data_IF_145499244117
#
_entry.id   IF_145499244117
#
_cell.length_a   1.000
_cell.length_b   1.000
_cell.length_c   1.000
_cell.angle_alpha   90.00
_cell.angle_beta   90.00
_cell.angle_gamma   90.00
#
_symmetry.space_group_name_H-M   'P 1'
#
loop_
_entity.id
_entity.type
_entity.pdbx_description
1 polymer ?
#
# COMPACT_ATOMS: atom_id res chain seq x y z
N UNK A 1 24.39 40.57 -78.80
CA UNK A 1 22.86 41.18 -79.37
C UNK A 1 22.35 41.71 -78.50
N UNK A 2 20.99 41.82 -78.14
CA UNK A 2 20.06 42.00 -76.97
C UNK A 2 19.49 40.44 -76.13
N UNK A 3 19.86 39.64 -77.01
CA UNK A 3 19.63 38.21 -77.00
C UNK A 3 21.12 36.98 -76.99
N UNK A 4 21.86 36.87 -76.30
CA UNK A 4 23.39 36.17 -76.78
C UNK A 4 23.07 34.70 -77.27
N UNK A 5 21.50 33.68 -76.18
CA UNK A 5 21.87 32.69 -76.64
C UNK A 5 20.83 32.34 -77.56
N UNK A 6 20.13 33.14 -77.89
CA UNK A 6 18.98 32.88 -78.66
C UNK A 6 17.13 32.31 -79.00
N UNK A 7 17.34 32.76 -77.40
CA UNK A 7 16.09 31.81 -77.12
C UNK A 7 14.59 32.61 -76.79
N UNK A 8 13.41 32.44 -76.14
CA UNK A 8 12.28 33.55 -76.28
C UNK A 8 12.36 35.14 -75.79
N UNK A 9 13.59 34.74 -74.94
CA UNK A 9 13.66 36.18 -73.49
C UNK A 9 15.04 36.93 -73.82
N UNK A 10 14.66 38.35 -73.74
CA UNK A 10 15.75 39.56 -74.15
C UNK A 10 16.71 39.41 -72.84
N UNK A 11 18.22 39.70 -73.05
CA UNK A 11 19.24 39.69 -72.17
C UNK A 11 18.54 40.70 -70.91
N UNK A 12 17.86 41.71 -70.93
CA UNK A 12 17.39 41.90 -69.84
C UNK A 12 15.89 41.82 -68.87
N UNK A 13 15.05 40.93 -69.68
CA UNK A 13 14.20 39.67 -68.84
C UNK A 13 14.76 38.25 -68.56
N UNK A 14 16.11 38.43 -68.92
CA UNK A 14 16.74 36.65 -69.13
C UNK A 14 17.49 36.61 -67.94
N UNK A 15 16.98 35.53 -66.58
CA UNK A 15 17.64 35.13 -65.28
C UNK A 15 19.39 34.40 -66.52
N UNK A 16 19.57 33.52 -67.39
CA UNK A 16 20.40 33.05 -67.78
C UNK A 16 20.23 33.40 -69.18
N UNK A 17 21.00 34.81 -69.80
CA UNK A 17 21.40 35.37 -71.01
C UNK A 17 22.60 34.65 -71.50
N UNK A 18 23.66 33.91 -70.82
CA UNK A 18 24.24 33.27 -71.43
C UNK A 18 24.14 32.00 -71.77
N UNK A 19 22.69 31.15 -71.85
CA UNK A 19 22.26 29.83 -71.72
C UNK A 19 22.21 29.33 -72.85
N UNK A 20 21.41 28.00 -72.48
CA UNK A 20 21.17 27.37 -73.21
C UNK A 20 20.67 27.80 -74.80
N UNK A 21 21.35 27.16 -75.90
CA UNK A 21 20.81 27.80 -77.20
C UNK A 21 19.65 27.19 -77.47
N UNK A 22 18.83 28.74 -78.40
CA UNK A 22 18.22 27.77 -79.37
C UNK A 22 16.97 26.85 -79.01
N UNK A 23 16.44 27.30 -77.70
CA UNK A 23 14.80 26.83 -77.41
C UNK A 23 14.53 27.63 -77.98
N UNK A 24 12.97 27.55 -77.89
CA UNK A 24 11.28 28.33 -78.32
C UNK A 24 10.39 28.68 -78.16
N UNK A 25 10.23 27.12 -76.97
CA UNK A 25 8.84 26.73 -76.10
C UNK A 25 8.99 27.36 -74.79
N UNK A 26 8.27 27.95 -74.54
CA UNK A 26 7.55 28.15 -72.96
C UNK A 26 7.19 27.17 -72.55
N UNK A 27 7.98 25.89 -72.73
CA UNK A 27 6.93 24.83 -71.83
C UNK A 27 7.98 24.22 -71.09
N UNK A 28 9.43 25.05 -70.47
CA UNK A 28 11.01 24.27 -70.78
C UNK A 28 11.16 25.78 -69.71
N UNK A 29 9.87 26.33 -69.11
CA UNK A 29 10.39 27.39 -68.28
C UNK A 29 9.33 28.06 -67.77
N UNK A 30 9.48 26.61 -66.86
CA UNK A 30 8.09 26.99 -65.92
C UNK A 30 7.37 28.54 -65.19
N UNK A 31 8.34 28.81 -64.39
CA UNK A 31 8.50 29.91 -63.62
C UNK A 31 8.86 31.68 -64.96
N UNK A 32 9.07 31.40 -66.01
CA UNK A 32 8.93 32.03 -66.76
C UNK A 32 10.16 33.54 -66.65
N UNK A 33 11.48 32.92 -65.80
CA UNK A 33 12.80 34.14 -66.02
C UNK A 33 13.45 33.71 -67.09
N UNK A 34 13.46 32.96 -67.70
CA UNK A 34 14.62 32.89 -69.48
C UNK A 34 15.15 32.04 -68.80
N UNK A 35 15.32 31.01 -67.87
CA UNK A 35 16.17 30.04 -67.93
C UNK A 35 15.07 28.93 -68.56
N UNK A 36 16.40 27.90 -68.58
CA UNK A 36 15.51 26.28 -69.19
C UNK A 36 15.67 25.08 -68.36
N UNK A 37 14.53 24.86 -67.74
CA UNK A 37 13.96 24.24 -66.74
C UNK A 37 15.09 23.23 -66.23
N UNK A 38 15.05 21.86 -67.14
CA UNK A 38 16.22 20.61 -67.34
C UNK A 38 17.71 21.10 -67.61
N UNK A 39 18.09 22.33 -67.53
CA UNK A 39 19.42 22.25 -68.18
C UNK A 39 20.23 23.47 -67.48
N UNK A 40 19.36 24.57 -66.99
CA UNK A 40 20.38 25.25 -66.64
C UNK A 40 19.49 26.45 -65.70
N UNK A 41 18.09 26.32 -65.36
CA UNK A 41 17.79 26.53 -64.05
C UNK A 41 17.96 25.67 -62.82
N UNK A 42 17.88 25.74 -61.82
CA UNK A 42 18.24 24.84 -60.43
C UNK A 42 17.04 25.37 -59.50
N UNK A 43 15.90 26.10 -60.17
CA UNK A 43 15.16 26.44 -59.24
C UNK A 43 13.86 26.62 -60.15
N UNK A 44 12.83 25.83 -60.94
CA UNK A 44 12.09 25.92 -61.71
C UNK A 44 10.65 26.87 -61.54
N UNK A 45 10.38 26.58 -60.36
CA UNK A 45 9.43 27.70 -60.07
C UNK A 45 9.21 28.80 -59.09
N UNK A 46 10.87 29.24 -58.99
CA UNK A 46 11.19 30.23 -58.42
C UNK A 46 10.88 30.57 -57.22
N UNK A 47 10.40 29.61 -55.89
CA UNK A 47 10.10 30.00 -54.57
C UNK A 47 11.52 29.50 -53.64
N UNK A 48 12.66 29.76 -53.87
CA UNK A 48 13.84 29.55 -53.77
C UNK A 48 14.57 28.54 -52.89
N UNK A 49 13.77 27.47 -53.04
CA UNK A 49 14.35 25.77 -52.45
C UNK A 49 14.61 25.47 -54.22
N UNK A 50 15.87 24.54 -54.39
CA UNK A 50 16.42 23.89 -55.26
C UNK A 50 16.04 22.86 -55.80
N UNK A 51 15.52 22.60 -57.04
CA UNK A 51 14.70 21.67 -57.30
C UNK A 51 15.62 20.34 -56.73
N UNK A 52 16.83 19.77 -56.44
CA UNK A 52 17.36 18.78 -55.78
C UNK A 52 16.85 18.45 -54.60
N UNK A 53 15.95 19.23 -53.61
CA UNK A 53 16.10 19.61 -52.33
C UNK A 53 14.68 19.90 -52.19
N UNK A 54 13.82 20.31 -53.51
CA UNK A 54 12.39 20.47 -53.73
C UNK A 54 11.96 18.92 -53.75
N UNK A 55 10.77 19.09 -53.08
CA UNK A 55 9.88 18.30 -53.49
C UNK A 55 8.48 18.24 -54.39
N UNK A 56 8.10 19.30 -54.74
CA UNK A 56 6.99 20.13 -55.80
C UNK A 56 7.79 20.96 -56.59
N UNK A 57 9.02 20.38 -57.38
CA UNK A 57 10.06 21.11 -58.16
C UNK A 57 9.46 21.91 -59.78
N UNK A 58 7.91 21.35 -59.80
CA UNK A 58 7.30 22.16 -61.03
C UNK A 58 5.99 22.95 -60.32
N UNK A 59 6.16 23.74 -59.27
CA UNK A 59 5.13 23.86 -58.49
C UNK A 59 4.39 25.32 -58.59
N UNK A 60 4.10 25.55 -58.01
CA UNK A 60 3.09 27.14 -57.98
C UNK A 60 3.90 28.20 -57.83
N UNK A 61 3.79 28.88 -58.94
CA UNK A 61 4.83 30.43 -59.24
C UNK A 61 4.27 31.55 -58.25
N UNK A 62 5.39 32.73 -58.34
CA UNK A 62 4.82 34.05 -57.55
C UNK A 62 4.35 33.34 -56.02
N UNK A 63 5.09 32.97 -55.15
CA UNK A 63 5.29 32.61 -53.91
C UNK A 63 6.66 32.40 -53.82
N UNK A 64 7.34 32.31 -52.16
CA UNK A 64 8.49 31.90 -52.08
C UNK A 64 8.25 30.85 -50.74
N UNK A 65 9.13 29.97 -50.64
CA UNK A 65 9.48 28.79 -49.03
C UNK A 65 9.32 29.76 -48.17
N UNK A 66 8.81 30.10 -47.01
CA UNK A 66 8.68 30.64 -46.04
C UNK A 66 7.82 29.71 -44.94
N UNK A 67 7.97 29.45 -43.88
CA UNK A 67 7.66 29.03 -42.63
C UNK A 67 6.32 29.22 -42.05
N UNK A 68 5.16 30.02 -42.65
CA UNK A 68 4.15 30.23 -42.97
C UNK A 68 3.80 30.23 -44.03
N UNK A 69 3.80 29.49 -45.45
CA UNK A 69 3.36 28.84 -46.31
C UNK A 69 4.04 27.48 -46.75
N UNK A 70 5.26 27.13 -46.08
CA UNK A 70 5.94 25.92 -46.56
C UNK A 70 6.61 25.44 -44.89
N UNK A 71 5.75 24.72 -44.69
CA UNK A 71 5.82 25.25 -42.69
C UNK A 71 7.32 24.03 -42.41
N UNK A 72 7.98 22.74 -43.48
CA UNK A 72 9.14 21.61 -43.26
C UNK A 72 9.73 22.23 -44.12
N UNK A 73 10.10 23.15 -44.43
CA UNK A 73 10.64 23.86 -46.10
C UNK A 73 11.35 22.85 -47.14
N UNK A 74 10.26 22.09 -47.21
CA UNK A 74 10.59 21.34 -48.71
C UNK A 74 10.02 21.76 -49.89
N UNK A 75 9.42 23.03 -50.20
CA UNK A 75 9.67 23.95 -51.54
C UNK A 75 8.14 23.41 -52.06
N UNK A 76 7.21 22.46 -51.48
CA UNK A 76 5.88 22.72 -51.77
C UNK A 76 5.00 23.48 -50.41
N UNK A 77 3.98 24.26 -51.58
CA UNK A 77 3.05 25.20 -50.72
C UNK A 77 2.15 24.24 -50.03
N UNK A 78 1.90 24.65 -48.84
CA UNK A 78 1.20 24.05 -47.57
C UNK A 78 0.08 23.68 -47.82
N UNK A 79 -0.63 25.08 -48.56
CA UNK A 79 -2.23 24.53 -48.81
C UNK A 79 -2.69 23.98 -50.59
N UNK A 80 -1.93 23.95 -51.21
CA UNK A 80 -2.08 24.06 -52.62
C UNK A 80 -1.76 22.71 -53.19
N UNK A 81 -0.03 21.81 -53.00
CA UNK A 81 0.59 21.30 -53.19
C UNK A 81 0.66 20.31 -52.11
N UNK A 82 1.46 20.45 -51.19
CA UNK A 82 1.59 19.88 -50.12
C UNK A 82 0.26 18.94 -49.24
N UNK A 83 0.71 17.54 -48.88
CA UNK A 83 -0.23 16.85 -48.68
C UNK A 83 -0.10 16.07 -47.13
N UNK A 84 1.00 16.66 -46.71
CA UNK A 84 1.68 15.65 -45.11
C UNK A 84 2.88 17.20 -45.05
N UNK A 85 2.15 18.02 -44.29
CA UNK A 85 3.05 19.66 -44.17
C UNK A 85 4.07 19.56 -43.36
N UNK A 86 4.26 18.28 -42.20
CA UNK A 86 5.27 18.47 -41.55
C UNK A 86 6.60 16.51 -42.10
N UNK A 87 5.90 16.09 -43.10
CA UNK A 87 6.87 15.50 -44.35
C UNK A 87 6.86 14.57 -42.58
N UNK A 88 6.28 14.00 -41.67
CA UNK A 88 6.88 12.89 -40.96
C UNK A 88 5.69 11.38 -41.40
N UNK A 89 5.15 11.41 -42.95
CA UNK A 89 4.74 10.39 -44.00
C UNK A 89 3.49 9.80 -43.60
N UNK A 90 2.48 10.50 -42.32
CA UNK A 90 1.20 10.39 -42.24
C UNK A 90 0.39 12.01 -42.97
N UNK A 91 -0.58 11.76 -43.81
CA UNK A 91 -1.25 13.04 -44.89
C UNK A 91 -1.95 13.37 -43.84
N UNK A 92 -2.02 14.83 -44.10
CA UNK A 92 -2.80 15.69 -43.51
C UNK A 92 -4.22 15.33 -43.21
N UNK A 93 -4.84 14.87 -43.98
CA UNK A 93 -6.31 14.27 -44.04
C UNK A 93 -6.65 12.76 -42.64
N UNK A 94 -5.68 12.15 -42.41
CA UNK A 94 -5.65 11.35 -41.23
C UNK A 94 -4.61 11.78 -40.32
N UNK A 95 -4.05 13.10 -40.28
CA UNK A 95 -2.69 12.98 -39.51
C UNK A 95 -3.80 14.07 -38.02
N UNK A 96 -3.64 13.84 -36.97
CA UNK A 96 -4.10 14.30 -35.76
C UNK A 96 -3.34 15.86 -35.34
N UNK A 97 -1.83 16.11 -35.67
CA UNK A 97 -0.54 16.67 -35.96
C UNK A 97 0.04 17.22 -36.93
N UNK A 98 -1.44 17.73 -37.95
CA UNK A 98 -0.41 18.15 -39.30
C UNK A 98 0.17 19.51 -39.32
N UNK A 99 0.75 20.03 -38.55
CA UNK A 99 1.64 20.52 -38.24
C UNK A 99 2.63 20.59 -37.12
N UNK A 100 2.99 19.51 -36.87
CA UNK A 100 3.68 18.45 -35.75
C UNK A 100 4.96 18.83 -35.65
N UNK A 101 6.19 18.28 -34.89
CA UNK A 101 7.39 17.99 -35.16
C UNK A 101 7.83 17.78 -36.40
N UNK A 102 9.25 18.51 -36.59
CA UNK A 102 9.83 18.18 -37.78
C UNK A 102 11.23 17.63 -37.64
N UNK A 103 11.37 16.54 -38.46
CA UNK A 103 12.26 15.53 -39.01
C UNK A 103 12.40 14.30 -38.45
N UNK A 104 10.92 13.89 -38.22
CA UNK A 104 11.29 12.63 -37.81
C UNK A 104 10.21 12.03 -38.63
N UNK A 105 9.64 10.37 -38.56
CA UNK A 105 8.82 9.54 -39.74
C UNK A 105 8.45 8.91 -38.75
N UNK A 106 7.02 8.82 -38.97
CA UNK A 106 5.63 8.17 -38.26
C UNK A 106 6.41 6.36 -38.04
N UNK A 107 6.07 6.10 -37.09
CA UNK A 107 6.01 3.98 -37.12
C UNK A 107 5.92 4.18 -35.62
N UNK A 108 5.85 2.60 -36.07
CA UNK A 108 4.73 1.99 -35.07
C UNK A 108 5.49 1.88 -33.45
N UNK A 109 6.78 2.23 -33.51
CA UNK A 109 7.63 3.02 -32.40
C UNK A 109 7.77 3.58 -31.76
N UNK A 110 7.30 4.92 -32.36
CA UNK A 110 6.96 6.09 -31.86
C UNK A 110 5.62 7.16 -32.54
N UNK A 111 4.86 6.40 -33.15
CA UNK A 111 3.41 6.95 -33.20
C UNK A 111 2.66 5.22 -32.95
N UNK A 112 2.21 5.39 -32.19
CA UNK A 112 1.72 4.08 -31.80
C UNK A 112 0.28 3.58 -32.29
N UNK A 113 -0.43 4.75 -31.95
CA UNK A 113 -1.72 4.59 -32.98
C UNK A 113 -2.02 4.66 -33.93
N UNK A 114 -0.76 5.86 -34.93
CA UNK A 114 -0.85 6.21 -35.98
C UNK A 114 -1.45 7.02 -36.41
N UNK A 115 -1.47 7.99 -35.74
CA UNK A 115 -2.10 9.36 -36.10
C UNK A 115 -1.85 10.13 -36.65
N UNK A 116 0.14 10.04 -36.50
CA UNK A 116 0.71 11.46 -37.14
C UNK A 116 1.22 12.06 -36.38
N UNK A 117 0.60 11.86 -34.81
CA UNK A 117 1.54 12.35 -33.48
C UNK A 117 2.84 12.10 -32.65
N UNK A 118 3.75 12.74 -32.45
CA UNK A 118 4.93 11.92 -31.73
C UNK A 118 4.63 11.09 -30.35
N UNK A 119 4.57 10.34 -30.04
CA UNK A 119 4.31 10.13 -28.44
C UNK A 119 4.99 10.56 -27.50
N UNK A 120 6.60 10.78 -27.76
CA UNK A 120 6.36 11.50 -26.27
C UNK A 120 6.59 13.11 -26.59
N UNK A 121 6.10 13.74 -27.58
CA UNK A 121 6.30 14.98 -27.55
C UNK A 121 4.77 16.00 -27.43
N UNK A 122 4.11 15.22 -29.25
CA UNK A 122 3.03 15.76 -29.38
C UNK A 122 1.36 15.24 -29.45
N UNK A 123 1.13 13.69 -29.01
CA UNK A 123 0.30 12.74 -28.61
C UNK A 123 0.68 12.80 -26.37
N UNK A 124 -0.59 12.62 -26.50
CA UNK A 124 -0.87 12.22 -25.07
C UNK A 124 -2.44 11.43 -24.47
N UNK A 125 -2.10 10.63 -25.62
CA UNK A 125 -3.32 9.72 -25.73
C UNK A 125 -2.79 8.55 -27.03
N UNK A 126 -1.60 7.94 -26.41
CA UNK A 126 -0.29 6.81 -27.51
C UNK A 126 -1.21 6.14 -28.09
N UNK A 127 -2.52 5.58 -27.56
CA UNK A 127 -3.10 4.26 -28.09
C UNK A 127 -4.36 4.73 -28.57
N UNK A 128 -5.17 6.01 -28.60
CA UNK A 128 -6.10 6.79 -28.93
C UNK A 128 -7.95 5.61 -28.66
N UNK A 129 -7.91 5.38 -26.84
CA UNK A 129 -8.94 4.87 -26.70
C UNK A 129 -9.67 6.16 -25.89
N UNK A 130 -8.96 7.20 -25.53
CA UNK A 130 -9.66 8.62 -25.63
C UNK A 130 -9.04 9.06 -23.54
N UNK A 131 -9.10 8.10 -23.18
CA UNK A 131 -7.78 8.07 -21.98
C UNK A 131 -6.63 8.75 -22.32
N UNK A 132 -5.63 9.00 -21.41
CA UNK A 132 -4.23 10.03 -21.92
C UNK A 132 -3.43 9.49 -20.41
N UNK A 133 -2.51 9.18 -21.58
CA UNK A 133 -1.33 8.23 -20.72
C UNK A 133 -1.24 9.22 -19.54
N UNK A 134 -1.19 9.95 -18.86
CA UNK A 134 -1.33 9.91 -17.12
C UNK A 134 -2.31 9.88 -15.87
N UNK A 135 -3.40 8.85 -16.92
CA UNK A 135 -4.51 8.65 -16.37
C UNK A 135 -5.05 6.96 -16.96
N UNK A 136 -3.76 6.79 -17.92
CA UNK A 136 -3.95 5.31 -18.51
C UNK A 136 -3.12 5.11 -17.89
N UNK A 137 -2.85 3.50 -17.65
CA UNK A 137 -2.04 2.41 -16.75
C UNK A 137 -1.52 1.32 -18.41
N UNK A 138 -2.40 1.52 -18.67
CA UNK A 138 -1.94 0.63 -19.96
C UNK A 138 -2.08 1.66 -21.16
N UNK A 139 -1.11 2.87 -21.40
CA UNK A 139 -0.87 3.48 -22.03
C UNK A 139 -0.08 3.02 -23.67
N UNK A 140 -0.04 2.07 -23.99
CA UNK A 140 -0.13 1.23 -25.68
C UNK A 140 -1.08 0.09 -25.41
N UNK A 141 -2.11 0.34 -24.90
CA UNK A 141 -3.14 -0.89 -25.55
C UNK A 141 -2.69 -1.34 -27.03
N UNK A 142 -3.00 -2.61 -26.66
CA UNK A 142 -3.01 -3.66 -28.59
C UNK A 142 -4.32 -3.66 -28.75
N UNK A 143 -5.19 -3.48 -27.56
CA UNK A 143 -6.81 -4.15 -28.18
C UNK A 143 -7.23 -2.73 -28.43
N UNK A 144 -8.75 -2.78 -29.78
CA UNK A 144 -8.91 -1.96 -30.07
C UNK A 144 -10.64 -0.92 -28.92
N UNK A 145 -10.58 -0.03 -28.97
CA UNK A 145 -11.43 0.59 -27.86
C UNK A 145 -12.95 0.43 -28.36
N UNK A 146 -12.63 -0.52 -29.22
CA UNK A 146 -14.88 -1.17 -29.72
C UNK A 146 -14.60 -2.51 -29.23
N UNK A 147 -13.31 -3.47 -28.57
CA UNK A 147 -13.56 -5.01 -28.15
C UNK A 147 -13.06 -4.26 -26.35
N UNK A 148 -12.69 -3.34 -26.10
CA UNK A 148 -12.59 -2.95 -24.57
C UNK A 148 -13.49 -3.40 -23.52
N UNK A 149 -13.15 -4.11 -22.57
CA UNK A 149 -14.07 -4.24 -21.29
C UNK A 149 -13.21 -3.77 -20.13
N UNK A 150 -13.72 -2.56 -19.92
CA UNK A 150 -12.66 -1.76 -18.64
C UNK A 150 -13.51 -1.42 -17.63
N UNK A 151 -13.80 -2.13 -16.56
CA UNK A 151 -14.50 -2.02 -15.85
C UNK A 151 -14.31 -0.95 -14.78
N UNK A 152 -13.30 -0.68 -14.33
CA UNK A 152 -12.50 0.35 -12.93
C UNK A 152 -12.59 1.78 -13.66
N UNK A 153 -12.17 1.49 -15.14
CA UNK A 153 -11.60 2.77 -15.79
C UNK A 153 -10.16 3.24 -15.85
N UNK A 154 -9.49 2.62 -15.94
CA UNK A 154 -7.96 2.40 -16.34
C UNK A 154 -7.47 2.40 -17.47
N UNK A 155 -8.06 2.30 -18.38
CA UNK A 155 -7.10 1.87 -20.10
C UNK A 155 -6.90 0.82 -20.10
N UNK A 156 -7.03 -0.11 -19.49
CA UNK A 156 -6.71 -1.43 -19.36
C UNK A 156 -7.49 -2.39 -20.05
N UNK A 157 -7.54 -3.78 -20.86
CA UNK A 157 -8.45 -4.34 -21.11
C UNK A 157 -8.64 -5.55 -20.11
N UNK A 158 -9.85 -5.96 -19.09
CA UNK A 158 -9.67 -6.40 -18.43
C UNK A 158 -9.37 -8.27 -18.55
N UNK A 159 -9.41 -8.52 -20.10
CA UNK A 159 -9.22 -9.81 -19.72
C UNK A 159 -7.67 -10.16 -20.37
N UNK A 160 -7.22 -8.92 -21.19
CA UNK A 160 -5.98 -9.34 -21.87
C UNK A 160 -4.72 -8.55 -21.33
N UNK A 161 -4.78 -7.57 -20.63
CA UNK A 161 -4.08 -6.62 -20.22
C UNK A 161 -3.92 -5.80 -18.97
N UNK A 162 -4.63 -5.96 -18.49
CA UNK A 162 -4.96 -5.63 -16.87
C UNK A 162 -4.46 -6.97 -16.06
N UNK A 163 -3.89 -6.59 -14.95
CA UNK A 163 -4.00 -7.29 -13.81
C UNK A 163 -4.18 -6.97 -12.78
N UNK A 164 -4.83 -6.25 -12.12
CA UNK A 164 -5.36 -5.56 -11.02
C UNK A 164 -6.60 -4.52 -11.48
N UNK A 165 -7.94 -5.76 -11.15
CA UNK A 165 -8.58 -5.34 -12.08
C UNK A 165 -9.72 -4.00 -11.29
N UNK A 166 -9.03 -3.72 -9.89
CA UNK A 166 -10.31 -3.36 -9.04
C UNK A 166 -8.98 -1.81 -8.37
N UNK A 167 -7.71 -1.91 -8.87
CA UNK A 167 -6.61 -0.95 -8.99
C UNK A 167 -5.67 -0.68 -7.65
N UNK A 168 -6.57 -1.85 -6.89
CA UNK A 168 -5.89 -1.55 -4.95
C UNK A 168 -4.56 -1.97 -4.88
N UNK A 169 -4.04 -2.83 -5.25
CA UNK A 169 -2.12 -2.14 -6.06
C UNK A 169 -2.10 -3.71 -5.49
N UNK A 170 -2.74 -4.82 -5.47
CA UNK A 170 -2.66 -6.30 -5.43
C UNK A 170 -2.93 -6.89 -7.01
N UNK A 171 -2.19 -7.85 -7.34
CA UNK A 171 -2.36 -8.03 -8.42
C UNK A 171 -3.09 -9.00 -8.39
N UNK A 172 -4.16 -9.27 -9.42
CA UNK A 172 -5.52 -10.33 -8.93
C UNK A 172 -5.17 -12.09 -9.17
N UNK A 173 -3.64 -12.36 -9.75
CA UNK A 173 -3.70 -13.55 -9.26
C UNK A 173 -3.01 -13.85 -7.21
N UNK A 174 -3.08 -12.95 -6.77
CA UNK A 174 -3.18 -12.73 -5.64
C UNK A 174 -4.12 -12.26 -4.61
N UNK A 175 -4.87 -11.47 -5.09
CA UNK A 175 -6.42 -10.88 -5.07
C UNK A 175 -7.28 -12.02 -4.91
N UNK A 176 -7.58 -11.91 -3.08
CA UNK A 176 -8.77 -12.90 -2.33
C UNK A 176 -10.46 -11.89 -2.57
N UNK A 177 -10.09 -10.50 -3.60
CA UNK A 177 -11.15 -9.50 -3.10
C UNK A 177 -11.47 -8.71 -4.09
N UNK A 178 -11.03 -9.63 -5.20
CA UNK A 178 -10.92 -8.59 -7.31
C UNK A 178 -12.78 -8.67 -7.48
N UNK A 179 -13.45 -9.06 -6.56
CA UNK A 179 -14.96 -8.73 -7.29
C UNK A 179 -16.22 -7.32 -6.99
N UNK A 180 -14.96 -6.55 -6.46
CA UNK A 180 -15.75 -5.20 -7.26
C UNK A 180 -14.30 -4.04 -7.98
N UNK A 181 -14.24 -4.15 -8.89
CA UNK A 181 -13.70 -3.20 -9.61
C UNK A 181 -14.04 -1.98 -10.20
N UNK A 182 -15.02 -1.02 -9.07
CA UNK A 182 -15.19 0.24 -9.00
C UNK A 182 -15.01 0.54 -7.61
N UNK A 183 -14.13 -0.21 -7.06
CA UNK A 183 -13.69 0.72 -5.59
C UNK A 183 -12.27 1.08 -5.68
N UNK A 184 -12.38 2.87 -5.24
CA UNK A 184 -11.28 3.46 -5.15
C UNK A 184 -10.45 3.37 -3.90
N UNK A 185 -10.85 2.29 -3.14
CA UNK A 185 -8.96 2.65 -1.74
C UNK A 185 -8.32 1.50 -2.31
N UNK A 186 -7.19 1.10 -2.04
CA UNK A 186 -5.96 1.24 -2.15
C UNK A 186 -5.14 0.09 -0.51
N UNK A 187 -4.92 -0.96 -0.92
CA UNK A 187 -4.15 -2.04 -0.07
C UNK A 187 -3.10 -1.14 0.61
N UNK A 188 -2.98 -1.15 1.74
CA UNK A 188 -2.10 -0.55 2.74
C UNK A 188 -2.00 -1.88 4.04
N UNK A 189 -0.69 -2.10 4.79
CA UNK A 189 -0.56 -2.52 5.61
C UNK A 189 -1.46 -2.27 6.85
N UNK A 190 -2.05 -0.83 6.87
CA UNK A 190 -2.83 -0.44 7.99
C UNK A 190 -4.43 -0.64 7.70
N UNK A 191 -4.75 -1.20 6.68
CA UNK A 191 -5.80 -1.32 6.24
C UNK A 191 -6.35 -2.43 5.49
N UNK A 192 -5.15 -3.59 4.91
CA UNK A 192 -4.88 -4.72 4.44
C UNK A 192 -4.08 -5.29 5.00
N UNK A 193 -4.14 -5.96 6.48
CA UNK A 193 -2.49 -6.64 7.30
C UNK A 193 -1.66 -7.68 6.59
N UNK A 194 -2.97 -8.42 6.06
CA UNK A 194 -1.79 -9.58 5.45
C UNK A 194 -1.72 -9.32 3.91
N UNK A 195 -2.62 -8.39 3.22
CA UNK A 195 -2.04 -7.89 1.78
C UNK A 195 -2.49 -9.13 1.12
N UNK A 196 -3.38 -9.52 1.17
CA UNK A 196 -4.50 -10.35 0.10
C UNK A 196 -5.39 -9.44 -0.88
N UNK A 197 -5.50 -8.36 -0.53
CA UNK A 197 -6.11 -7.53 -1.84
C UNK A 197 -7.51 -7.26 -0.95
N UNK A 198 -8.47 -7.96 0.56
CA UNK A 198 -9.42 -7.50 1.16
C UNK A 198 -8.83 -6.31 1.97
N UNK A 199 -9.49 -5.41 1.91
CA UNK A 199 -9.98 -4.32 2.73
C UNK A 199 -10.49 -4.97 4.63
N UNK A 200 -9.28 -4.95 5.35
CA UNK A 200 -10.16 -5.78 7.01
C UNK A 200 -11.41 -4.95 7.49
N UNK A 201 -11.96 -4.19 6.55
CA UNK A 201 -13.19 -3.96 6.67
C UNK A 201 -14.62 -4.94 6.79
N UNK A 202 -13.76 -5.22 5.71
CA UNK A 202 -14.88 -6.58 4.64
C UNK A 202 -14.62 -7.72 4.90
N UNK A 203 -12.78 -7.99 5.41
CA UNK A 203 -12.01 -9.26 4.81
C UNK A 203 -12.98 -9.82 6.13
N UNK A 204 -12.72 -11.39 6.71
CA UNK A 204 -13.27 -12.42 7.64
C UNK A 204 -12.10 -12.93 8.35
N UNK A 205 -10.89 -12.84 7.65
CA UNK A 205 -9.22 -13.35 8.17
C UNK A 205 -8.19 -12.35 7.71
N UNK A 206 -8.13 -11.06 8.68
CA UNK A 206 -7.64 -9.72 8.92
C UNK A 206 -6.00 -10.37 8.18
N UNK A 207 -5.35 -10.97 9.00
CA UNK A 207 -4.19 -11.45 8.77
C UNK A 207 -4.10 -12.72 8.56
N UNK A 208 -4.59 -13.42 7.52
CA UNK A 208 -4.40 -14.55 6.39
C UNK A 208 -3.77 -16.08 6.89
N UNK A 209 -4.05 -16.24 8.85
CA UNK A 209 -3.59 -17.37 9.62
C UNK A 209 -4.32 -18.68 9.38
N UNK A 210 -5.60 -18.20 8.63
CA UNK A 210 -7.16 -19.31 8.78
C UNK A 210 -7.95 -19.24 9.69
N UNK A 211 -8.03 -18.42 11.00
CA UNK A 211 -8.90 -18.19 12.20
C UNK A 211 -9.76 -17.14 11.96
N UNK A 212 -10.93 -17.35 11.58
CA UNK A 212 -11.46 -15.90 11.44
C UNK A 212 -11.42 -14.47 12.19
N UNK A 213 -11.77 -13.76 12.27
CA UNK A 213 -11.82 -12.66 13.25
C UNK A 213 -12.66 -12.65 14.53
N UNK A 214 -13.66 -13.78 13.88
CA UNK A 214 -14.62 -13.34 14.92
C UNK A 214 -14.36 -14.64 15.90
N UNK A 215 -13.56 -15.67 15.98
CA UNK A 215 -12.92 -17.07 16.26
C UNK A 215 -11.63 -16.48 16.91
N UNK A 216 -11.26 -15.39 16.23
CA UNK A 216 -9.32 -15.08 16.89
C UNK A 216 -9.43 -13.89 18.09
N UNK A 217 -8.63 -14.25 18.79
CA UNK A 217 -7.80 -13.01 19.75
C UNK A 217 -6.79 -12.58 19.51
N UNK A 218 -6.23 -12.83 18.28
CA UNK A 218 -5.29 -11.76 18.20
C UNK A 218 -5.28 -11.38 16.29
N UNK A 219 -6.01 -10.97 16.11
CA UNK A 219 -6.91 -10.71 14.31
C UNK A 219 -6.06 -9.65 13.71
N UNK A 220 -4.75 -9.43 13.87
CA UNK A 220 -4.23 -8.41 12.95
C UNK A 220 -2.65 -9.62 12.83
N UNK A 221 -2.27 -10.60 13.70
CA UNK A 221 -0.62 -11.08 13.55
C UNK A 221 -0.42 -12.41 12.90
N UNK A 222 -0.18 -12.58 11.90
CA UNK A 222 -0.42 -13.56 10.89
C UNK A 222 0.88 -15.23 11.49
N UNK A 223 1.66 -14.59 12.85
CA UNK A 223 2.72 -15.40 13.38
C UNK A 223 2.60 -16.70 14.18
N UNK A 224 1.75 -17.34 13.30
CA UNK A 224 1.53 -18.99 14.17
C UNK A 224 2.76 -19.64 14.34
N UNK A 225 3.59 -19.78 15.64
CA UNK A 225 4.52 -20.90 15.80
C UNK A 225 4.01 -21.95 16.34
N UNK A 226 3.19 -21.59 17.14
CA UNK A 226 2.58 -22.34 18.62
C UNK A 226 1.59 -22.10 18.46
N UNK A 227 0.15 -22.26 18.38
CA UNK A 227 -1.24 -22.38 18.98
C UNK A 227 -1.53 -23.37 19.38
N UNK A 228 -1.94 -23.67 20.93
CA UNK A 228 -2.32 -24.91 20.93
C UNK A 228 -4.02 -25.07 21.50
N UNK A 229 -4.55 -24.10 21.97
CA UNK A 229 -5.80 -24.02 21.85
C UNK A 229 -7.01 -23.48 20.75
N UNK A 230 -6.11 -23.17 19.71
CA UNK A 230 -6.52 -22.65 18.58
C UNK A 230 -7.31 -21.06 18.17
N UNK A 231 -7.13 -20.20 18.86
CA UNK A 231 -7.64 -19.02 19.29
C UNK A 231 -7.14 -18.00 17.85
N UNK A 232 -6.18 -18.50 17.81
CA UNK A 232 -5.16 -17.77 16.57
C UNK A 232 -4.05 -17.08 16.89
N UNK A 233 -3.78 -16.77 18.25
CA UNK A 233 -2.82 -16.14 19.05
C UNK A 233 -1.47 -16.98 18.99
N UNK A 234 -0.46 -16.24 19.00
CA UNK A 234 1.05 -17.55 19.13
C UNK A 234 1.32 -17.53 20.61
N UNK A 235 1.25 -18.75 20.91
CA UNK A 235 1.93 -18.86 22.35
C UNK A 235 3.00 -18.34 22.90
N UNK A 236 3.85 -18.41 22.42
CA UNK A 236 5.07 -17.63 22.92
C UNK A 236 5.45 -15.97 22.61
N UNK A 237 4.20 -15.32 22.11
CA UNK A 237 4.63 -14.12 21.84
C UNK A 237 3.26 -13.38 22.42
N UNK A 238 2.13 -13.49 21.95
CA UNK A 238 0.80 -13.11 21.54
C UNK A 238 -0.59 -13.36 22.78
N UNK A 239 -0.51 -14.85 22.93
CA UNK A 239 -1.40 -15.78 24.32
C UNK A 239 -0.16 -15.61 24.95
N UNK A 240 -1.43 -15.42 26.21
CA UNK A 240 -1.00 -15.39 27.98
C UNK A 240 -1.62 -16.30 28.37
N UNK A 241 -2.91 -17.18 27.98
CA UNK A 241 -3.49 -18.49 28.31
C UNK A 241 -3.86 -19.91 27.34
N UNK A 242 -2.71 -20.00 27.05
CA UNK A 242 -2.36 -20.94 25.71
C UNK A 242 -3.50 -22.27 26.03
N UNK A 243 -3.71 -22.70 27.06
CA UNK A 243 -5.02 -23.65 26.67
C UNK A 243 -6.65 -22.84 26.88
N UNK A 244 -6.44 -21.40 26.94
CA UNK A 244 -8.00 -20.74 27.01
C UNK A 244 -8.87 -21.40 28.05
N UNK A 245 -8.25 -21.39 29.39
CA UNK A 245 -8.93 -22.28 30.61
C UNK A 245 -9.80 -20.67 31.28
N UNK A 246 -9.16 -19.69 31.02
CA UNK A 246 -9.44 -18.26 31.92
C UNK A 246 -8.39 -17.90 32.57
N UNK A 247 -6.81 -19.04 33.08
CA UNK A 247 -6.36 -18.47 33.91
C UNK A 247 -4.81 -18.21 33.35
N UNK A 248 -4.15 -17.23 33.02
CA UNK A 248 -3.28 -17.14 32.49
C UNK A 248 -1.74 -17.55 32.85
N UNK A 249 -0.96 -18.26 32.14
CA UNK A 249 -0.24 -19.47 32.19
C UNK A 249 1.03 -18.87 33.62
N UNK A 250 1.25 -17.28 33.81
CA UNK A 250 1.76 -17.23 34.80
C UNK A 250 1.22 -17.67 35.72
N UNK A 251 -0.12 -17.55 36.34
CA UNK A 251 -0.69 -17.97 37.46
C UNK A 251 -1.35 -19.57 37.18
N UNK A 252 -1.23 -20.28 35.91
CA UNK A 252 -1.73 -21.62 35.74
C UNK A 252 -0.43 -22.55 36.21
N UNK A 253 -0.70 -24.10 36.85
CA UNK A 253 -0.30 -24.69 37.24
C UNK A 253 0.08 -25.79 35.64
N UNK A 254 -0.84 -25.67 35.09
CA UNK A 254 -1.39 -26.72 33.58
C UNK A 254 -0.99 -26.10 32.88
N UNK A 255 -0.68 -25.01 32.24
CA UNK A 255 -0.70 -24.07 30.93
C UNK A 255 -0.71 -24.54 29.76
N UNK A 256 -0.41 -26.02 29.43
CA UNK A 256 -0.49 -26.99 28.28
C UNK A 256 -2.04 -28.12 28.89
N UNK A 257 -2.94 -27.85 29.46
CA UNK A 257 -3.66 -28.03 29.95
C UNK A 257 -4.53 -28.99 29.34
N UNK A 258 -5.77 -29.32 30.11
CA UNK A 258 -7.40 -29.27 29.04
C UNK A 258 -7.64 -28.02 28.20
N UNK A 259 -7.90 -28.31 26.74
CA UNK A 259 -8.08 -27.01 25.96
C UNK A 259 -9.88 -26.65 26.28
N UNK A 260 -9.67 -25.14 26.51
CA UNK A 260 -11.07 -24.25 26.43
C UNK A 260 -12.32 -24.75 27.17
N UNK A 261 -11.64 -24.65 28.23
CA UNK A 261 -12.89 -24.81 29.50
C UNK A 261 -12.85 -24.13 30.25
N UNK A 262 -13.68 -23.28 31.25
CA UNK A 262 -13.92 -22.15 32.09
C UNK A 262 -13.16 -23.18 33.70
N UNK A 263 -12.05 -22.47 34.10
CA UNK A 263 -11.84 -22.33 35.46
C UNK A 263 -12.68 -21.81 36.11
N UNK A 264 -13.58 -22.68 36.83
CA UNK A 264 -14.45 -22.03 38.14
C UNK A 264 -14.18 -23.00 39.23
N UNK A 265 -14.84 -22.39 40.40
CA UNK A 265 -14.88 -23.26 41.70
C UNK A 265 -15.46 -24.24 41.65
N UNK A 266 -16.14 -24.68 40.31
CA UNK A 266 -16.71 -26.51 40.77
C UNK A 266 -15.74 -27.22 39.82
N UNK A 267 -14.56 -26.96 39.14
CA UNK A 267 -14.25 -27.58 38.06
C UNK A 267 -12.50 -27.49 38.65
N UNK A 268 -11.92 -26.17 39.19
CA UNK A 268 -10.54 -25.69 39.94
C UNK A 268 -11.19 -25.11 41.26
N UNK A 269 -10.83 -25.94 42.09
CA UNK A 269 -11.05 -25.74 43.51
C UNK A 269 -10.31 -24.22 43.79
N UNK A 270 -8.86 -24.36 43.27
CA UNK A 270 -7.92 -23.54 44.15
C UNK A 270 -7.39 -22.42 43.34
N UNK A 271 -8.00 -22.45 41.71
CA UNK A 271 -8.10 -21.54 40.65
C UNK A 271 -6.62 -21.39 40.56
N UNK A 272 -5.68 -22.70 39.94
CA UNK A 272 -4.91 -22.64 39.33
C UNK A 272 -4.46 -23.09 38.05
N UNK A 273 -5.71 -23.12 37.67
CA UNK A 273 -5.74 -23.52 36.09
C UNK A 273 -5.39 -24.99 35.69
N UNK A 274 -5.32 -25.81 36.49
CA UNK A 274 -5.30 -27.53 36.38
C UNK A 274 -6.68 -28.04 36.48
N UNK A 275 -7.26 -28.69 35.90
CA UNK A 275 -8.89 -28.94 35.91
C UNK A 275 -8.47 -30.09 37.34
N UNK A 276 -9.33 -30.39 38.74
CA UNK A 276 -9.36 -31.10 39.58
C UNK A 276 -9.45 -32.44 39.40
N UNK A 277 -10.27 -32.96 38.32
CA UNK A 277 -10.84 -34.09 37.83
C UNK A 277 -9.69 -34.77 37.22
N UNK A 278 -8.91 -34.32 36.57
CA UNK A 278 -8.03 -35.22 35.21
C UNK A 278 -6.99 -34.18 35.30
N UNK A 279 -6.53 -33.47 36.09
CA UNK A 279 -4.98 -32.81 36.08
C UNK A 279 -4.77 -32.52 37.10
N UNK A 280 -5.68 -32.16 37.97
CA UNK A 280 -4.37 -31.78 39.02
C UNK A 280 -4.64 -32.96 40.40
N UNK A 281 -3.37 -33.71 40.59
CA UNK A 281 -3.80 -34.78 41.92
C UNK A 281 -3.12 -34.07 43.34
N UNK A 282 -3.03 -32.45 43.24
CA UNK A 282 -3.48 -31.74 44.39
C UNK A 282 -3.96 -30.70 44.74
N UNK A 283 -5.18 -30.44 45.26
CA UNK A 283 -5.76 -29.49 45.48
C UNK A 283 -5.51 -29.41 46.99
N UNK A 284 -5.22 -28.15 47.15
CA UNK A 284 -4.53 -27.06 48.21
C UNK A 284 -6.03 -26.52 48.92
N UNK A 285 -6.77 -27.23 49.26
CA UNK A 285 -8.17 -27.31 49.37
C UNK A 285 -9.06 -27.70 50.33
N UNK A 286 -8.41 -29.72 49.86
CA UNK A 286 -9.16 -30.53 50.41
C UNK A 286 -9.80 -30.44 51.98
N UNK A 287 -9.36 -30.05 53.00
CA UNK A 287 -9.85 -29.58 54.00
C UNK A 287 -10.27 -28.81 54.24
N UNK A 288 -10.62 -27.27 53.52
CA UNK A 288 -11.66 -26.31 53.89
C UNK A 288 -13.10 -27.04 52.47
N UNK A 289 -12.54 -27.34 51.85
CA UNK A 289 -14.07 -27.78 50.91
C UNK A 289 -14.47 -29.08 51.34
N UNK A 290 -13.93 -29.80 52.24
CA UNK A 290 -14.25 -30.77 53.19
C UNK A 290 -15.17 -30.05 54.24
N UNK A 291 -14.53 -29.27 54.45
CA UNK A 291 -15.42 -28.23 55.99
C UNK A 291 -16.64 -27.39 55.22
N UNK A 292 -16.54 -26.84 53.52
CA UNK A 292 -17.70 -25.98 53.34
C UNK A 292 -18.84 -27.14 52.62
N UNK A 293 -18.57 -28.61 52.07
CA UNK A 293 -19.55 -28.99 51.42
C UNK A 293 -20.07 -30.18 52.50
N UNK A 294 -19.69 -30.14 54.03
CA UNK A 294 -19.94 -31.16 54.74
C UNK A 294 -20.58 -30.08 55.83
N UNK A 295 -21.85 -29.89 55.65
CA UNK A 295 -22.66 -28.98 56.57
C UNK A 295 -22.56 -29.39 57.72
N UNK A 296 -22.36 -30.51 58.57
CA UNK A 296 -21.88 -32.08 59.63
C UNK A 296 -21.10 -32.00 60.39
N UNK A 297 -19.30 -31.71 59.67
CA UNK A 297 -18.47 -31.19 60.32
C UNK A 297 -18.29 -29.84 60.81
N UNK A 298 -19.25 -28.36 60.23
CA UNK A 298 -18.96 -27.25 60.61
C UNK A 298 -19.78 -27.63 62.23
N UNK A 299 -21.03 -28.13 62.22
CA UNK A 299 -21.72 -28.50 63.64
C UNK A 299 -20.73 -28.92 64.40
N UNK A 300 -20.43 -30.32 63.95
CA UNK A 300 -19.31 -30.79 65.22
C UNK A 300 -18.02 -29.90 65.90
N UNK A 301 -17.31 -29.43 64.99
CA UNK A 301 -16.43 -28.69 65.28
C UNK A 301 -16.84 -27.07 65.98
N UNK A 302 -18.30 -26.79 65.21
CA UNK A 302 -18.54 -25.49 65.77
C UNK A 302 -19.26 -26.05 67.92
N UNK A 303 -20.14 -27.32 68.08
CA UNK A 303 -20.27 -27.86 68.79
C UNK A 303 -19.09 -28.02 69.77
N UNK A 304 -18.33 -28.72 69.50
CA UNK A 304 -16.70 -28.96 70.53
C UNK A 304 -16.39 -27.41 70.89
N UNK A 305 -16.08 -26.44 69.81
CA UNK A 305 -15.80 -24.66 70.15
C UNK A 305 -16.85 -24.32 71.53
N UNK A 306 -18.46 -24.52 71.59
CA UNK A 306 -18.79 -24.53 72.12
C UNK A 306 -18.60 -25.35 73.88
N UNK A 307 -18.28 -26.20 73.46
CA UNK A 307 -18.31 -27.15 74.76
C UNK A 307 -16.63 -26.93 75.63
N UNK A 308 -15.89 -26.72 74.71
CA UNK A 308 -14.75 -25.76 75.54
C UNK A 308 -14.36 -24.89 75.69
N UNK A 309 -15.35 -23.88 75.56
CA UNK A 309 -15.72 -22.47 75.98
C UNK A 309 -16.22 -22.39 77.17
N UNK A 310 -17.40 -23.33 76.86
CA UNK A 310 -18.30 -23.49 78.21
C UNK A 310 -17.35 -24.15 79.17
N UNK A 311 -16.76 -25.05 79.10
CA UNK A 311 -15.51 -25.62 79.93
C UNK A 311 -14.90 -25.13 80.55
N UNK A 312 -14.27 -24.16 79.63
CA UNK A 312 -13.54 -23.00 80.56
C UNK A 312 -13.80 -21.92 81.73
N UNK A 313 -15.16 -21.95 81.14
CA UNK A 313 -16.15 -20.83 82.05
C UNK A 313 -16.63 -21.53 83.22
N UNK A 314 -16.61 -23.32 83.36
CA UNK A 314 -17.02 -23.68 84.03
C UNK A 314 -16.19 -24.72 85.36
N UNK A 315 -14.18 -23.88 84.72
CA UNK A 315 -13.23 -24.70 85.50
C UNK A 315 -12.99 -23.23 86.15
N UNK A 316 -13.64 -22.07 85.85
CA UNK A 316 -13.29 -20.42 86.62
C UNK A 316 -13.97 -20.21 88.19
N UNK A 317 -14.73 -21.13 88.23
CA UNK A 317 -15.98 -20.86 89.68
C UNK A 317 -15.16 -21.65 91.06
N UNK A 318 -14.11 -22.28 90.60
CA UNK A 318 -13.76 -22.91 92.53
C UNK A 318 -11.73 -22.49 92.40
N UNK A 319 -11.68 -21.51 93.28
CA UNK A 319 -10.54 -21.05 93.89
C UNK A 319 -9.81 -19.73 94.01
N UNK A 320 -9.75 -18.80 95.03
CA UNK A 320 -8.90 -17.60 94.75
C UNK A 320 -8.06 -18.38 94.77
N UNK A 321 -6.89 -17.78 93.79
CA UNK A 321 -5.39 -17.50 93.96
C UNK A 321 -5.25 -17.21 92.56
N UNK A 322 -4.65 -15.88 93.08
CA UNK A 322 -4.20 -14.84 92.22
C UNK A 322 -3.27 -15.30 91.62
N UNK A 323 -2.61 -15.48 90.35
CA UNK A 323 -1.64 -15.22 89.81
C UNK A 323 -1.66 -14.02 88.96
N UNK A 324 -0.08 -13.05 89.10
CA UNK A 324 -0.17 -11.62 88.17
C UNK A 324 -0.30 -12.32 86.80
N UNK A 325 -1.24 -11.30 86.47
CA UNK A 325 -1.31 -11.40 84.44
C UNK A 325 -0.49 -10.75 84.21
N UNK A 326 0.37 -10.91 83.84
CA UNK A 326 1.30 -10.14 83.20
C UNK A 326 0.57 -9.56 81.71
N UNK A 327 0.36 -8.19 81.09
CA UNK A 327 -0.57 -7.60 80.81
C UNK A 327 0.37 -7.89 79.45
N UNK A 328 -0.09 -8.60 78.70
CA UNK A 328 0.73 -9.21 77.26
C UNK A 328 0.06 -8.66 76.53
N UNK A 329 -0.90 -7.29 76.16
CA UNK A 329 -1.39 -6.74 75.05
C UNK A 329 -0.41 -6.53 74.51
N UNK A 330 0.87 -5.97 74.43
CA UNK A 330 1.39 -5.57 73.78
C UNK A 330 2.60 -6.81 72.78
N UNK A 331 2.29 -8.03 72.88
CA UNK A 331 2.44 -8.86 72.41
C UNK A 331 1.33 -9.28 71.10
N UNK A 332 0.34 -9.04 70.82
CA UNK A 332 -0.73 -9.60 70.28
C UNK A 332 -1.17 -8.33 69.50
N UNK A 333 -1.06 -6.76 69.40
CA UNK A 333 -0.71 -5.62 69.12
C UNK A 333 0.21 -6.10 67.73
N UNK A 334 1.34 -6.39 68.30
CA UNK A 334 2.68 -6.59 67.49
C UNK A 334 2.64 -8.05 66.36
N UNK A 335 1.15 -8.94 66.47
CA UNK A 335 1.09 -9.86 65.48
C UNK A 335 0.26 -10.19 65.13
N UNK A 336 -0.79 -8.24 65.10
CA UNK A 336 -1.68 -7.95 64.35
C UNK A 336 -1.88 -6.91 63.22
N UNK A 337 0.46 -6.35 63.34
CA UNK A 337 0.50 -5.51 62.62
C UNK A 337 1.49 -7.13 61.47
N UNK A 338 0.45 -7.61 60.66
CA UNK A 338 0.70 -8.69 59.18
C UNK A 338 1.63 -7.51 58.27
N UNK A 339 2.93 -7.77 58.09
CA UNK A 339 3.21 -7.61 57.06
C UNK A 339 2.28 -7.14 55.83
N UNK A 340 2.08 -6.28 55.42
CA UNK A 340 1.34 -5.68 54.02
C UNK A 340 2.42 -6.17 53.24
N UNK A 341 2.43 -7.15 51.90
CA UNK A 341 3.10 -7.19 50.69
C UNK A 341 4.14 -5.81 50.27
N UNK A 342 5.19 -6.52 50.59
CA UNK A 342 6.41 -5.34 50.63
C UNK A 342 6.05 -4.73 49.07
N UNK A 343 5.52 -3.50 49.02
CA UNK A 343 5.62 -3.19 48.35
C UNK A 343 6.73 -2.84 47.41
N UNK A 344 7.38 -3.25 46.32
CA UNK A 344 8.30 -3.23 45.31
C UNK A 344 8.79 -1.67 45.75
N UNK A 345 10.15 -1.52 46.55
CA UNK A 345 10.54 -0.26 46.74
C UNK A 345 10.02 0.60 45.54
N UNK A 346 9.89 1.84 45.70
CA UNK A 346 8.78 3.04 44.69
C UNK A 346 9.70 2.95 43.51
N UNK A 347 10.77 2.82 43.49
CA UNK A 347 12.16 2.93 42.11
C UNK A 347 11.18 1.87 41.41
N UNK A 348 11.03 0.40 41.71
CA UNK A 348 10.94 -1.06 40.78
C UNK A 348 9.46 -0.78 40.47
N UNK A 349 8.88 -0.08 41.02
CA UNK A 349 7.06 0.73 40.80
C UNK A 349 6.96 1.01 39.85
N UNK A 350 7.84 2.50 39.95
CA UNK A 350 8.17 3.62 38.51
C UNK A 350 8.78 2.52 37.56
N UNK A 351 9.90 1.96 37.60
CA UNK A 351 10.31 1.12 36.32
C UNK A 351 9.22 0.46 35.58
N UNK A 352 8.20 -0.59 36.40
CA UNK A 352 7.63 -1.32 36.09
C UNK A 352 6.70 -0.54 35.13
N UNK A 353 5.80 0.84 35.57
CA UNK A 353 4.96 1.36 35.54
C UNK A 353 5.50 2.13 33.88
N UNK A 354 7.01 2.19 34.28
CA UNK A 354 7.26 3.17 32.55
C UNK A 354 7.57 1.90 31.50
N UNK A 355 7.71 0.14 31.76
CA UNK A 355 7.99 -0.62 31.27
C UNK A 355 6.36 -1.31 30.79
N UNK A 356 5.25 -0.60 31.17
CA UNK A 356 4.06 -1.24 30.97
C UNK A 356 3.43 0.31 30.34
N UNK A 357 4.12 1.15 30.03
CA UNK A 357 4.30 2.22 28.89
C UNK A 357 4.95 1.83 27.65
N UNK A 358 5.79 0.56 27.83
CA UNK A 358 6.37 0.29 26.01
C UNK A 358 8.19 0.83 26.21
N UNK A 359 8.68 1.20 27.21
CA UNK A 359 9.61 1.41 27.76
C UNK A 359 10.41 0.42 27.70
N UNK A 360 11.43 0.23 27.17
CA UNK A 360 12.50 -1.34 27.32
C UNK A 360 12.71 -0.95 28.98
N UNK A 361 13.33 -2.26 29.67
CA UNK A 361 13.65 -2.43 31.23
C UNK A 361 14.63 -1.35 31.26
N UNK A 362 15.67 -1.38 30.77
CA UNK A 362 16.89 -0.37 30.71
C UNK A 362 16.96 0.65 30.68
N UNK A 363 16.00 1.12 29.76
CA UNK A 363 15.76 2.55 29.86
C UNK A 363 14.98 3.25 30.88
N UNK A 364 13.96 2.11 31.14
CA UNK A 364 12.73 2.52 32.44
C UNK A 364 14.06 2.68 33.86
N UNK A 365 14.68 2.24 34.00
CA UNK A 365 15.36 1.89 35.03
C UNK A 365 16.36 3.25 34.99
N UNK A 366 16.93 3.64 33.64
CA UNK A 366 18.13 5.14 33.89
C UNK A 366 17.11 6.12 33.85
N UNK A 367 15.89 6.12 33.39
CA UNK A 367 14.78 7.42 33.59
C UNK A 367 14.56 7.90 35.22
N UNK A 368 14.34 6.31 35.80
CA UNK A 368 14.15 6.73 37.30
C UNK A 368 15.14 6.61 38.07
N UNK A 369 16.38 6.51 37.82
CA UNK A 369 18.21 6.92 38.38
C UNK A 369 18.23 8.14 38.37
N UNK A 370 17.49 8.84 37.24
CA UNK A 370 18.69 10.03 36.62
C UNK A 370 16.99 10.89 37.39
N UNK A 371 16.15 10.76 37.62
CA UNK A 371 15.09 11.43 38.51
C UNK A 371 15.54 11.39 40.21
N UNK A 372 15.81 10.03 40.49
CA UNK A 372 16.62 10.26 41.98
C UNK A 372 17.27 11.11 42.10
N UNK A 373 18.53 11.35 41.22
CA UNK A 373 19.74 11.79 40.91
C UNK A 373 19.35 13.75 40.92
N UNK A 374 18.44 13.55 40.50
CA UNK A 374 18.20 15.09 40.27
C UNK A 374 17.22 15.47 41.39
N UNK A 375 16.70 14.96 42.20
CA UNK A 375 15.87 15.13 43.38
C UNK A 375 16.99 15.00 44.57
N UNK A 376 17.61 14.70 44.60
CA UNK A 376 18.78 14.30 45.69
C UNK A 376 19.87 15.86 45.32
N UNK A 377 19.87 16.11 44.51
CA UNK A 377 20.47 17.66 43.72
C UNK A 377 19.56 19.14 44.77
N UNK A 378 18.56 18.64 44.88
CA UNK A 378 17.17 19.75 45.12
C UNK A 378 16.93 19.60 46.82
N UNK A 379 17.49 18.76 47.38
CA UNK A 379 17.64 18.68 48.87
C UNK A 379 18.98 18.92 49.28
#
# INVERSE_FOLDING_TARGET
DDNDDNDPYPDTEDSCPEGVVWWTNTLFDHDSDGCHDLQEDDDDDNDQILDVDDLCPVGMTVWFSEPASDYDSDGCHDVAEDMDIDNDGVLDEVDQCPRGMLGWISTPLNDWDSDGCHDDFEDNDDDGDGLSDWSDDCIRSSTSPQSHTDADGDGCDDNTEDNDLDNDGIESAFDNCEDDPTSDWVSTLASDYDSDGCEDSVDFDDDGDGVFDVEDQCPTTISLNSDYDRDGCDDETEDWDDDGDGVPDTSDSCPLGLINWDSSSGSDIDGDGCMDSLEDDYVSGKILHTLRSNAFMMLIIGSAAVLMIAGMVLTTQRGRGRPGFADQTWAVDDAMQSEAPLDPPAVEKQVRDLSDLGYSPEVAQAIVENEERARRRRN
#
